data_IF_288196827993
#
_entry.id   IF_288196827993
#
_cell.length_a   1.000
_cell.length_b   1.000
_cell.length_c   1.000
_cell.angle_alpha   90.00
_cell.angle_beta   90.00
_cell.angle_gamma   90.00
#
_symmetry.space_group_name_H-M   'P 1'
#
loop_
_entity.id
_entity.type
_entity.pdbx_description
1 polymer ?
#
# COMPACT_ATOMS: atom_id res chain seq x y z
N UNK A 1 6.47 13.55 -24.65
CA UNK A 1 5.92 13.81 -23.56
C UNK A 1 6.27 12.76 -22.48
N UNK A 2 7.14 13.13 -21.41
CA UNK A 2 7.56 12.58 -20.62
C UNK A 2 6.57 12.35 -19.49
N UNK A 3 5.50 11.70 -19.31
CA UNK A 3 4.92 11.03 -18.24
C UNK A 3 6.18 10.31 -17.62
N UNK A 4 6.15 11.15 -16.30
CA UNK A 4 6.88 10.72 -15.33
C UNK A 4 5.86 10.33 -14.30
N UNK A 5 5.97 9.24 -14.44
CA UNK A 5 4.50 8.08 -13.22
C UNK A 5 5.25 8.45 -12.10
N UNK A 6 4.78 9.75 -11.40
CA UNK A 6 4.94 10.26 -10.75
C UNK A 6 4.92 9.54 -9.30
N UNK A 7 5.46 8.82 -8.36
CA UNK A 7 5.94 8.14 -7.38
C UNK A 7 4.99 8.46 -6.15
N UNK A 8 3.80 7.77 -6.16
CA UNK A 8 3.17 7.98 -4.97
C UNK A 8 3.31 7.65 -3.59
N UNK A 9 4.93 9.57 -3.40
CA UNK A 9 5.46 9.03 -1.84
C UNK A 9 3.93 9.34 -0.79
N UNK A 10 3.29 8.70 -0.29
CA UNK A 10 2.26 7.71 0.72
C UNK A 10 1.95 9.30 1.47
N UNK A 11 0.72 9.83 0.67
CA UNK A 11 0.06 11.41 0.96
C UNK A 11 -0.34 10.76 2.72
N UNK A 12 0.52 10.48 3.55
CA UNK A 12 -0.18 10.69 4.82
C UNK A 12 -0.42 11.94 5.25
N UNK A 13 -1.34 12.40 5.80
CA UNK A 13 -2.23 13.23 6.54
C UNK A 13 -2.68 13.62 7.83
N UNK A 14 -1.69 14.46 8.53
CA UNK A 14 -2.12 13.69 10.51
C UNK A 14 -3.15 15.06 10.39
N UNK A 15 -4.33 14.52 11.42
CA UNK A 15 -4.85 15.41 11.90
C UNK A 15 -5.81 15.14 13.17
N UNK A 16 -6.04 16.39 13.90
CA UNK A 16 -6.76 16.69 15.35
C UNK A 16 -7.70 16.87 14.57
N UNK A 17 -8.62 16.69 15.97
CA UNK A 17 -10.19 16.65 16.22
C UNK A 17 -10.79 18.16 15.85
N UNK A 18 -11.21 18.85 15.09
CA UNK A 18 -12.10 19.47 15.10
C UNK A 18 -13.32 19.42 13.72
N UNK A 19 -14.31 19.03 13.43
CA UNK A 19 -15.05 18.14 12.36
C UNK A 19 -15.53 19.06 11.48
N UNK A 20 -15.48 20.64 11.10
CA UNK A 20 -16.28 21.38 10.48
C UNK A 20 -14.85 22.52 9.57
N UNK A 21 -14.11 22.93 10.78
CA UNK A 21 -12.54 23.25 9.54
C UNK A 21 -11.87 22.15 9.11
N UNK A 22 -12.09 21.30 9.38
CA UNK A 22 -11.49 20.08 9.44
C UNK A 22 -11.49 19.53 7.80
N UNK A 23 -12.98 19.71 7.61
CA UNK A 23 -13.25 19.18 6.36
C UNK A 23 -12.78 19.73 5.10
N UNK A 24 -13.08 21.42 5.43
CA UNK A 24 -12.79 21.85 4.28
C UNK A 24 -11.18 22.21 3.96
N UNK A 25 -10.07 22.02 5.32
CA UNK A 25 -8.86 21.86 5.65
C UNK A 25 -8.58 20.68 4.61
N UNK A 26 -8.81 19.83 5.08
CA UNK A 26 -8.69 17.94 3.92
C UNK A 26 -9.28 18.63 2.81
N UNK A 27 -10.08 19.02 2.02
CA UNK A 27 -10.56 19.31 0.70
C UNK A 27 -9.61 20.01 0.41
N UNK A 28 -9.13 21.09 0.48
CA UNK A 28 -8.22 22.11 0.18
C UNK A 28 -6.84 21.31 0.07
N UNK A 29 -6.09 20.38 1.11
CA UNK A 29 -4.80 19.71 1.01
C UNK A 29 -5.21 18.68 -0.14
N UNK A 30 -6.09 17.36 -0.43
CA UNK A 30 -6.17 16.98 -0.87
C UNK A 30 -6.65 17.44 -2.62
N UNK A 31 -7.05 18.36 -2.62
CA UNK A 31 -6.94 19.49 -3.99
C UNK A 31 -5.59 19.80 -4.80
N UNK A 32 -4.88 20.34 -3.05
CA UNK A 32 -3.56 20.74 -3.48
C UNK A 32 -2.32 19.12 -3.93
N UNK A 33 -2.45 17.99 -3.49
CA UNK A 33 -2.08 16.81 -3.74
C UNK A 33 -2.32 16.41 -5.45
N UNK A 34 -3.21 17.00 -5.56
CA UNK A 34 -4.40 16.57 -7.02
C UNK A 34 -2.99 17.21 -8.53
N UNK A 35 -3.41 18.69 -7.83
CA UNK A 35 -2.55 19.65 -8.60
C UNK A 35 -1.07 19.29 -8.82
N UNK A 36 -0.74 18.94 -7.18
CA UNK A 36 0.95 18.27 -7.47
C UNK A 36 0.86 16.73 -8.30
N UNK A 37 0.04 16.30 -8.41
CA UNK A 37 -0.11 14.85 -9.50
C UNK A 37 0.07 15.37 -10.59
N UNK A 38 -0.57 16.40 -11.31
CA UNK A 38 -0.97 17.19 -12.69
C UNK A 38 0.14 17.88 -12.96
N UNK A 39 1.49 18.26 -12.27
CA UNK A 39 2.64 18.98 -12.07
C UNK A 39 1.87 20.56 -12.69
N UNK A 40 0.87 20.94 -11.81
CA UNK A 40 0.02 22.54 -11.10
C UNK A 40 0.76 22.77 -10.61
N UNK A 41 2.22 23.04 -10.01
CA UNK A 41 2.04 23.91 -8.63
C UNK A 41 1.58 24.54 -8.16
N UNK A 42 1.25 25.96 -9.10
CA UNK A 42 0.78 27.13 -8.68
C UNK A 42 -0.56 26.84 -8.64
N UNK A 43 -1.41 26.32 -9.09
CA UNK A 43 -2.71 25.82 -8.20
C UNK A 43 -2.46 24.73 -6.84
N UNK A 44 -1.73 24.33 -6.79
CA UNK A 44 -1.17 23.69 -5.70
C UNK A 44 -0.80 24.19 -4.31
N UNK A 45 -0.02 25.47 -4.97
CA UNK A 45 0.12 26.30 -3.44
C UNK A 45 -0.88 27.23 -3.63
N UNK A 46 -1.90 27.53 -4.17
CA UNK A 46 -2.84 28.64 -4.10
C UNK A 46 -4.28 27.31 -3.15
N UNK A 47 -3.88 26.61 -3.01
CA UNK A 47 -4.82 25.42 -2.19
C UNK A 47 -3.93 25.37 -1.03
N UNK A 48 -2.55 25.29 -0.85
CA UNK A 48 -2.05 25.11 0.23
C UNK A 48 -2.14 26.49 1.57
N UNK A 49 -2.20 27.66 0.22
CA UNK A 49 -2.39 29.20 0.75
C UNK A 49 -3.61 29.63 1.40
N UNK A 50 -4.75 28.60 0.59
CA UNK A 50 -6.56 28.92 1.44
C UNK A 50 -6.60 27.80 2.88
N UNK A 51 -5.62 26.57 2.58
CA UNK A 51 -5.55 25.92 3.72
C UNK A 51 -5.25 26.69 5.16
N UNK A 52 -3.85 26.94 5.37
CA UNK A 52 -2.99 27.87 5.81
C UNK A 52 -3.98 29.14 6.75
N UNK A 53 -4.98 29.54 6.14
CA UNK A 53 -5.62 30.49 6.68
C UNK A 53 -6.69 30.09 7.34
N UNK A 54 -6.99 28.68 7.43
CA UNK A 54 -8.31 27.81 8.22
C UNK A 54 -7.44 27.51 9.67
N UNK A 55 -5.58 27.18 9.15
CA UNK A 55 -5.45 25.98 10.31
C UNK A 55 -3.77 26.26 9.62
N UNK A 56 -3.32 26.39 10.87
CA UNK A 56 -1.45 26.55 10.86
C UNK A 56 -1.13 25.07 10.28
N UNK A 57 0.02 24.69 9.48
CA UNK A 57 0.39 23.94 8.83
C UNK A 57 0.73 22.72 9.90
N UNK A 58 0.91 21.56 9.77
CA UNK A 58 1.99 20.57 10.87
C UNK A 58 3.12 20.24 9.82
N UNK A 59 4.30 19.72 10.62
CA UNK A 59 5.31 19.66 9.97
C UNK A 59 5.61 18.96 8.66
N UNK A 60 4.76 17.86 8.22
CA UNK A 60 4.62 17.46 7.01
C UNK A 60 3.85 18.30 6.07
N UNK A 61 2.95 18.75 6.18
CA UNK A 61 2.08 19.76 5.65
C UNK A 61 3.36 21.30 4.65
N UNK A 62 3.46 21.51 5.97
CA UNK A 62 4.69 22.70 5.88
C UNK A 62 5.74 22.00 4.83
N UNK A 63 6.42 20.46 5.05
CA UNK A 63 7.25 20.35 4.56
C UNK A 63 6.60 20.14 2.44
N UNK A 64 5.73 19.29 2.81
CA UNK A 64 4.94 19.19 1.07
C UNK A 64 5.02 20.92 0.36
N UNK A 65 3.86 21.85 1.38
CA UNK A 65 4.10 22.96 0.46
C UNK A 65 5.42 24.02 0.22
N UNK A 66 6.60 23.76 0.97
CA UNK A 66 7.78 24.39 0.69
C UNK A 66 8.26 23.13 -0.55
N UNK A 67 8.10 22.12 -0.89
CA UNK A 67 8.40 21.44 -2.46
C UNK A 67 8.20 22.07 -3.27
N UNK A 68 6.46 22.68 -3.10
CA UNK A 68 5.84 22.77 -4.40
C UNK A 68 6.32 24.56 -4.87
N UNK A 69 6.50 25.07 -3.48
CA UNK A 69 7.17 26.42 -3.94
C UNK A 69 8.30 26.01 -4.31
N UNK A 70 9.68 25.26 -3.83
CA UNK A 70 10.85 25.03 -4.80
C UNK A 70 10.58 24.60 -6.14
N UNK A 71 8.90 23.86 -6.54
CA UNK A 71 9.20 23.08 -7.86
C UNK A 71 8.38 24.26 -8.87
N UNK A 72 7.88 25.68 -8.41
CA UNK A 72 7.45 26.46 -8.60
C UNK A 72 8.81 27.89 -9.05
N UNK A 73 10.36 27.33 -8.30
CA UNK A 73 11.20 27.76 -8.40
C UNK A 73 10.64 29.55 -7.54
N UNK A 74 10.15 29.51 -6.44
CA UNK A 74 9.80 30.30 -5.29
C UNK A 74 10.75 30.06 -3.98
N UNK A 75 12.09 30.77 -4.45
CA UNK A 75 13.25 30.50 -3.24
C UNK A 75 12.63 30.68 -1.64
N UNK A 76 12.49 32.23 -2.02
CA UNK A 76 11.63 32.66 -0.31
C UNK A 76 10.81 31.84 0.52
N UNK A 77 9.70 31.71 0.13
CA UNK A 77 8.56 30.92 0.38
C UNK A 77 8.90 29.56 0.50
N UNK A 78 9.75 28.95 -0.48
CA UNK A 78 10.03 27.56 0.00
C UNK A 78 10.85 27.28 1.46
N UNK A 79 12.14 27.99 1.45
CA UNK A 79 12.98 28.29 2.56
C UNK A 79 11.65 28.67 3.75
N UNK A 80 10.88 29.58 3.53
CA UNK A 80 9.53 29.84 4.86
C UNK A 80 9.26 28.77 4.86
N UNK A 81 8.81 28.00 4.97
CA UNK A 81 7.88 26.53 4.92
C UNK A 81 8.54 26.00 5.67
N UNK A 82 10.27 25.21 4.88
CA UNK A 82 11.11 24.51 5.38
C UNK A 82 11.19 24.53 7.01
N UNK A 83 11.48 26.16 7.14
CA UNK A 83 11.59 26.66 8.63
C UNK A 83 10.43 26.51 9.61
N UNK A 84 9.35 26.51 9.07
CA UNK A 84 8.17 25.92 9.84
C UNK A 84 8.05 24.60 9.56
N UNK A 85 8.23 23.98 8.74
CA UNK A 85 8.10 22.41 9.21
C UNK A 85 9.48 22.02 10.05
N UNK A 86 10.61 22.49 10.22
CA UNK A 86 11.81 22.35 11.55
C UNK A 86 11.17 22.48 12.73
N UNK A 87 10.26 23.80 12.63
CA UNK A 87 9.87 24.06 13.62
C UNK A 87 8.63 23.59 14.20
N UNK A 88 8.03 22.75 13.40
CA UNK A 88 6.41 21.87 13.42
C UNK A 88 6.59 20.63 14.16
N UNK A 89 8.21 20.11 13.60
CA UNK A 89 8.87 18.85 14.37
C UNK A 89 8.96 17.79 13.05
N UNK A 90 10.03 18.31 12.09
CA UNK A 90 9.95 17.60 11.18
C UNK A 90 11.52 17.21 11.62
N UNK A 91 11.60 15.48 11.69
CA UNK A 91 12.71 14.96 11.88
C UNK A 91 13.85 14.33 11.11
N UNK A 92 12.92 14.32 9.69
CA UNK A 92 13.79 13.45 8.77
C UNK A 92 14.83 13.65 7.62
N UNK A 93 16.28 14.61 8.64
CA UNK A 93 16.86 15.13 8.07
C UNK A 93 17.54 14.99 7.02
N UNK A 94 18.42 12.65 6.78
CA UNK A 94 18.61 12.66 5.57
C UNK A 94 17.32 12.73 4.13
N UNK A 95 16.34 12.30 4.66
CA UNK A 95 14.91 12.37 3.32
C UNK A 95 15.15 13.94 3.19
N UNK A 96 15.41 15.24 3.96
CA UNK A 96 15.07 16.16 3.12
C UNK A 96 16.59 16.82 2.37
N UNK A 97 17.83 16.15 3.07
CA UNK A 97 18.81 16.24 1.95
C UNK A 97 18.86 15.82 0.42
N UNK A 98 18.25 14.73 0.61
CA UNK A 98 18.07 13.92 -0.59
C UNK A 98 16.65 14.34 -1.65
N UNK A 99 15.62 14.79 -0.98
CA UNK A 99 14.16 15.27 -1.49
C UNK A 99 14.69 15.77 -2.80
N UNK A 100 14.03 15.46 -3.90
CA UNK A 100 14.36 16.04 -5.58
C UNK A 100 13.40 17.65 -5.64
N UNK A 101 12.13 17.42 -4.49
CA UNK A 101 11.59 18.47 -4.90
C UNK A 101 12.75 19.80 -4.33
N UNK A 102 13.69 19.85 -3.43
CA UNK A 102 14.33 21.28 -3.19
C UNK A 102 15.72 20.96 -3.85
N UNK A 103 15.54 20.43 -5.19
CA UNK A 103 16.77 20.80 -6.48
C UNK A 103 17.46 21.74 -6.73
N UNK A 104 16.30 22.53 -6.97
CA UNK A 104 16.18 24.11 -6.97
C UNK A 104 17.18 24.89 -6.13
N UNK A 105 16.60 24.85 -4.95
CA UNK A 105 17.53 25.13 -3.64
C UNK A 105 18.54 25.26 -3.68
N UNK A 106 18.89 23.81 -3.49
CA UNK A 106 20.18 23.15 -3.59
C UNK A 106 20.92 23.70 -4.49
N UNK A 107 20.84 24.47 -5.72
CA UNK A 107 21.43 24.77 -7.09
C UNK A 107 21.19 26.62 -6.97
N UNK A 108 20.46 26.99 -6.56
CA UNK A 108 20.39 28.45 -6.29
C UNK A 108 20.64 29.21 -5.00
N UNK A 109 20.66 28.54 -3.94
CA UNK A 109 20.37 28.94 -2.57
C UNK A 109 21.25 28.37 -1.40
N UNK A 110 22.60 27.93 -2.05
CA UNK A 110 23.38 26.91 -1.68
C UNK A 110 23.96 27.35 -0.17
N UNK A 111 24.28 28.66 0.65
CA UNK A 111 24.41 29.22 1.95
C UNK A 111 23.02 29.33 2.92
N UNK A 112 22.05 29.62 2.15
CA UNK A 112 21.04 29.82 2.89
C UNK A 112 20.53 28.03 3.43
N UNK A 113 20.52 26.88 2.19
CA UNK A 113 20.40 25.51 1.96
C UNK A 113 21.41 24.50 3.18
N UNK A 114 22.20 24.49 3.15
CA UNK A 114 23.58 24.59 4.04
C UNK A 114 23.23 24.99 5.63
N UNK A 115 22.52 26.13 5.75
CA UNK A 115 22.32 26.15 6.94
C UNK A 115 20.63 25.62 7.44
N UNK A 116 20.01 25.62 6.40
CA UNK A 116 18.97 24.15 6.84
C UNK A 116 19.15 23.16 7.06
N UNK A 117 20.04 22.36 6.34
CA UNK A 117 20.33 21.60 6.33
C UNK A 117 21.14 20.89 7.83
N UNK A 118 21.45 22.06 8.29
CA UNK A 118 22.49 21.58 9.75
C UNK A 118 21.51 22.25 10.86
N UNK A 119 20.65 22.91 10.65
CA UNK A 119 19.52 22.61 11.74
C UNK A 119 18.44 21.27 11.37
N UNK A 120 18.13 21.14 10.21
CA UNK A 120 17.45 19.20 10.08
C UNK A 120 18.10 18.80 10.83
N UNK A 121 19.50 18.58 10.85
CA UNK A 121 20.22 17.59 11.56
C UNK A 121 20.42 17.62 13.15
N UNK A 122 20.59 19.10 13.32
CA UNK A 122 20.57 18.78 15.33
C UNK A 122 19.17 18.67 15.43
N UNK A 123 18.26 19.30 14.72
CA UNK A 123 16.78 18.92 15.43
C UNK A 123 16.61 17.13 15.27
N UNK A 124 17.17 16.77 14.55
CA UNK A 124 16.96 15.17 14.43
C UNK A 124 17.65 14.47 15.70
N UNK A 125 18.77 15.13 15.53
CA UNK A 125 19.57 14.49 17.10
C UNK A 125 18.93 15.18 18.42
N UNK A 126 18.77 16.34 18.40
CA UNK A 126 17.90 16.35 19.85
C UNK A 126 16.92 14.98 19.92
N UNK A 127 15.59 15.63 18.71
CA UNK A 127 14.77 14.35 18.75
C UNK A 127 15.30 12.80 18.97
N UNK A 128 15.92 12.71 18.46
CA UNK A 128 16.45 11.01 18.11
C UNK A 128 17.16 10.83 20.63
N UNK A 129 17.55 11.68 20.94
CA UNK A 129 18.08 11.75 22.40
C UNK A 129 16.39 11.69 23.20
N UNK A 130 15.42 11.18 22.81
CA UNK A 130 14.19 11.41 23.30
C UNK A 130 13.41 10.01 23.15
N UNK A 131 13.87 9.05 22.36
CA UNK A 131 13.44 7.93 21.87
C UNK A 131 14.45 6.89 22.93
N UNK A 132 13.28 5.48 22.70
CA UNK A 132 13.82 4.84 23.41
C UNK A 132 15.08 3.75 22.37
N UNK A 133 15.24 3.77 21.31
CA UNK A 133 15.79 3.09 20.31
C UNK A 133 16.32 3.87 19.40
N UNK A 134 16.66 4.96 19.23
CA UNK A 134 17.23 6.35 18.49
C UNK A 134 18.41 5.38 17.20
N UNK A 135 18.99 4.46 17.73
CA UNK A 135 19.72 4.12 16.17
C UNK A 135 19.03 3.03 15.50
N UNK A 136 18.04 2.32 16.35
CA UNK A 136 16.98 1.08 15.51
C UNK A 136 16.43 2.59 14.47
N UNK A 137 15.78 3.22 15.16
CA UNK A 137 15.25 4.24 14.16
C UNK A 137 15.99 4.87 12.87
N UNK A 138 17.21 5.32 13.18
CA UNK A 138 18.34 5.73 12.18
C UNK A 138 18.14 4.62 10.97
N UNK A 139 18.59 3.91 11.30
CA UNK A 139 18.69 2.25 10.57
C UNK A 139 17.87 2.29 9.86
N UNK A 140 16.10 2.12 10.34
CA UNK A 140 15.10 1.68 9.41
C UNK A 140 14.94 3.17 8.56
N UNK A 141 14.75 4.11 8.82
CA UNK A 141 14.88 5.95 8.24
C UNK A 141 15.72 5.68 6.49
N UNK A 142 17.26 4.70 7.11
CA UNK A 142 18.39 4.74 5.81
C UNK A 142 17.87 3.55 4.81
N UNK A 143 17.04 2.74 5.46
CA UNK A 143 16.54 1.59 4.79
C UNK A 143 15.34 2.25 3.99
N UNK A 144 14.56 2.63 4.51
CA UNK A 144 13.56 3.26 3.66
C UNK A 144 13.74 4.64 2.86
N UNK A 145 14.84 5.50 2.90
CA UNK A 145 15.58 6.33 2.34
C UNK A 145 16.01 5.40 1.19
N UNK A 146 16.85 4.61 1.20
CA UNK A 146 17.41 3.49 -0.32
C UNK A 146 16.72 3.12 -0.87
N UNK A 147 15.28 2.22 -0.68
CA UNK A 147 14.60 1.91 -0.87
C UNK A 147 13.57 3.15 -2.21
N UNK A 148 13.33 4.31 -1.59
CA UNK A 148 12.81 5.43 -1.94
C UNK A 148 13.76 6.12 -3.04
N UNK A 149 14.87 5.82 -3.12
CA UNK A 149 16.02 6.09 -4.03
C UNK A 149 16.10 5.46 -5.34
N UNK A 150 15.85 4.27 -5.13
CA UNK A 150 15.71 3.46 -6.41
C UNK A 150 14.41 3.48 -7.02
N UNK A 151 13.47 3.26 -6.30
CA UNK A 151 11.83 3.84 -6.89
C UNK A 151 11.89 5.22 -7.62
N UNK A 152 12.70 6.39 -7.17
CA UNK A 152 12.60 7.22 -8.00
C UNK A 152 14.11 7.55 -9.10
N UNK A 153 14.85 6.91 -9.01
CA UNK A 153 15.56 6.82 -9.84
C UNK A 153 14.29 5.90 -11.00
N UNK A 154 14.06 5.32 -11.00
CA UNK A 154 12.97 4.36 -11.87
C UNK A 154 12.11 4.78 -12.97
N UNK A 155 11.42 6.10 -12.05
CA UNK A 155 10.48 6.96 -12.36
C UNK A 155 11.09 8.03 -13.41
N UNK A 156 12.75 8.37 -13.25
CA UNK A 156 13.44 9.54 -14.17
C UNK A 156 13.92 9.13 -15.93
N UNK A 157 13.73 7.65 -15.77
CA UNK A 157 14.03 6.92 -17.05
C UNK A 157 13.29 6.36 -17.66
N UNK A 158 13.26 5.90 -19.14
CA UNK A 158 12.62 5.65 -19.54
C UNK A 158 13.36 4.29 -20.51
N UNK A 159 14.26 4.18 -20.10
CA UNK A 159 15.51 3.53 -21.08
C UNK A 159 15.27 1.80 -20.50
N UNK A 160 14.59 0.63 -21.46
CA UNK A 160 14.85 -0.17 -21.27
C UNK A 160 15.70 -0.91 -20.34
N UNK A 161 16.92 -0.53 -21.06
CA UNK A 161 17.99 -1.69 -20.39
C UNK A 161 17.94 -0.75 -18.87
N UNK A 162 18.32 0.33 -18.80
CA UNK A 162 18.51 0.94 -17.26
C UNK A 162 17.36 0.96 -16.36
N UNK A 163 16.01 0.54 -17.21
CA UNK A 163 15.06 -0.03 -15.99
C UNK A 163 15.09 -1.70 -15.79
N UNK A 164 15.53 -2.06 -16.62
CA UNK A 164 15.91 -3.28 -15.93
C UNK A 164 17.02 -3.59 -15.30
N UNK A 165 18.05 -2.89 -14.85
CA UNK A 165 19.06 -2.71 -13.90
C UNK A 165 18.10 -2.27 -12.83
N UNK A 166 17.77 -1.06 -12.86
CA UNK A 166 17.33 -0.67 -12.03
C UNK A 166 15.79 -1.73 -11.12
N UNK A 167 15.13 -2.13 -11.87
CA UNK A 167 13.92 -3.41 -11.53
C UNK A 167 14.83 -4.18 -10.32
N UNK A 168 16.43 -4.70 -10.98
CA UNK A 168 17.10 -5.86 -10.06
C UNK A 168 17.49 -5.39 -9.07
N UNK A 169 17.81 -3.87 -9.01
CA UNK A 169 17.98 -3.55 -7.59
C UNK A 169 17.27 -2.87 -6.75
N UNK A 170 15.95 -2.96 -7.10
CA UNK A 170 14.83 -2.78 -6.10
C UNK A 170 14.46 -3.92 -5.94
N UNK A 171 14.25 -4.81 -6.50
CA UNK A 171 14.05 -6.53 -5.93
C UNK A 171 15.08 -6.67 -5.03
N UNK A 172 16.40 -6.34 -5.30
CA UNK A 172 17.54 -6.57 -4.33
C UNK A 172 17.25 -5.90 -2.83
N UNK A 173 16.95 -4.65 -2.96
CA UNK A 173 16.76 -4.06 -1.63
C UNK A 173 15.45 -4.34 -1.26
N UNK A 174 14.94 -4.65 -1.53
CA UNK A 174 12.88 -5.37 -1.58
C UNK A 174 13.25 -6.74 -0.23
N UNK A 175 14.17 -7.72 -1.27
CA UNK A 175 14.48 -8.64 -0.51
C UNK A 175 15.40 -8.58 1.09
N UNK A 176 16.45 -7.53 0.83
CA UNK A 176 17.20 -7.09 1.96
C UNK A 176 16.68 -6.83 2.83
N UNK A 177 15.56 -5.88 2.49
CA UNK A 177 14.13 -4.67 3.37
C UNK A 177 13.48 -5.86 4.52
N UNK A 178 12.90 -6.87 3.41
CA UNK A 178 12.06 -8.08 4.32
C UNK A 178 12.78 -8.84 4.89
N UNK A 179 13.87 -9.57 4.75
CA UNK A 179 14.31 -10.32 5.62
C UNK A 179 15.07 -9.74 7.08
N UNK A 180 14.99 -7.81 6.94
CA UNK A 180 15.89 -7.16 8.08
C UNK A 180 14.72 -6.91 8.73
N UNK A 181 13.83 -6.52 8.14
CA UNK A 181 12.04 -5.98 9.18
C UNK A 181 11.41 -7.85 9.78
N UNK A 182 11.72 -8.91 9.03
CA UNK A 182 11.19 -9.88 9.67
C UNK A 182 11.90 -10.10 11.00
N UNK A 183 13.50 -10.07 11.05
CA UNK A 183 14.60 -9.85 12.45
C UNK A 183 13.92 -8.88 13.42
N UNK A 184 13.06 -7.36 12.77
CA UNK A 184 12.92 -6.45 13.50
C UNK A 184 11.94 -6.71 14.27
N UNK A 185 10.51 -7.33 13.81
CA UNK A 185 9.06 -7.78 13.98
C UNK A 185 9.30 -8.85 15.24
N UNK A 186 9.90 -9.95 14.53
CA UNK A 186 10.61 -11.19 15.17
C UNK A 186 10.85 -10.80 17.03
N UNK A 187 12.04 -9.72 16.79
CA UNK A 187 12.38 -9.30 18.25
C UNK A 187 12.05 -8.19 18.73
N UNK A 188 10.77 -7.68 18.66
CA UNK A 188 10.54 -6.11 18.91
C UNK A 188 8.88 -6.22 19.24
N UNK A 189 8.31 -7.41 18.38
CA UNK A 189 6.71 -6.61 17.59
C UNK A 189 7.29 -5.69 16.95
N UNK A 190 5.56 -4.89 16.61
CA UNK A 190 5.75 -4.17 16.26
C UNK A 190 5.80 -2.76 16.92
N UNK A 191 6.82 -1.86 16.55
CA UNK A 191 7.62 -1.07 17.44
C UNK A 191 6.47 0.04 17.39
N UNK A 192 6.74 1.09 19.00
CA UNK A 192 5.40 1.39 19.11
C UNK A 192 6.43 2.70 18.52
N UNK A 193 5.67 4.29 18.80
CA UNK A 193 5.97 5.61 18.32
C UNK A 193 7.08 6.29 19.79
N UNK A 194 6.67 6.18 20.84
CA UNK A 194 7.82 6.48 21.81
C UNK A 194 9.19 5.29 21.75
N UNK A 195 9.27 3.92 20.68
CA UNK A 195 10.34 3.60 21.16
C UNK A 195 11.11 4.56 19.53
N UNK A 196 10.30 4.37 18.49
CA UNK A 196 11.07 5.00 17.34
C UNK A 196 10.64 6.28 16.33
N UNK A 197 10.09 6.95 16.92
CA UNK A 197 8.82 8.07 16.33
C UNK A 197 8.12 7.63 15.32
N UNK A 198 7.42 8.71 15.05
CA UNK A 198 6.37 8.64 13.89
C UNK A 198 6.89 8.00 12.86
N UNK A 199 8.24 8.91 12.00
CA UNK A 199 9.04 8.58 11.35
C UNK A 199 9.80 7.17 11.07
N UNK A 200 10.17 6.73 12.37
CA UNK A 200 10.52 5.36 12.18
C UNK A 200 9.59 4.22 11.91
N UNK A 201 7.98 4.87 12.95
CA UNK A 201 7.22 3.74 12.70
C UNK A 201 6.76 3.91 11.19
N UNK A 202 6.87 4.69 10.44
CA UNK A 202 6.20 5.13 9.09
C UNK A 202 7.21 4.25 8.15
N UNK A 203 8.41 4.34 8.57
CA UNK A 203 9.04 4.31 7.35
C UNK A 203 9.39 2.44 7.54
N UNK A 204 9.21 2.14 8.68
CA UNK A 204 9.44 0.45 9.21
C UNK A 204 7.54 -0.01 8.07
N UNK A 205 6.70 0.64 8.65
CA UNK A 205 5.55 0.16 7.44
C UNK A 205 5.67 0.42 6.23
N UNK A 206 6.35 1.36 5.83
CA UNK A 206 6.45 1.35 3.99
C UNK A 206 6.99 0.09 3.79
N UNK A 207 8.52 -0.34 4.41
CA UNK A 207 9.17 -1.49 3.74
C UNK A 207 8.57 -2.98 4.13
N UNK A 208 7.29 -2.77 4.95
CA UNK A 208 6.09 -3.73 4.86
C UNK A 208 5.17 -3.71 3.92
N UNK A 209 4.91 -2.85 3.73
CA UNK A 209 4.35 -2.85 2.13
C UNK A 209 4.71 -3.15 1.28
N UNK A 210 5.64 -2.75 0.85
CA UNK A 210 6.65 -3.39 -0.15
C UNK A 210 7.11 -4.58 -0.45
N UNK A 211 6.66 -5.73 1.18
CA UNK A 211 7.12 -7.16 0.62
C UNK A 211 5.55 -7.89 0.49
N UNK A 212 5.13 -7.35 -1.00
CA UNK A 212 4.20 -7.87 -1.42
C UNK A 212 4.31 -9.45 -1.78
N UNK A 213 5.50 -9.67 -1.83
CA UNK A 213 5.88 -11.20 -2.55
C UNK A 213 5.71 -12.25 -1.15
N UNK A 214 5.48 -11.47 0.43
CA UNK A 214 5.75 -12.60 1.37
C UNK A 214 4.36 -11.59 1.94
N UNK A 215 2.82 -11.82 1.80
CA UNK A 215 1.76 -11.72 2.20
C UNK A 215 1.74 -12.28 3.49
N UNK A 216 2.40 -13.55 3.78
CA UNK A 216 2.21 -14.55 5.22
C UNK A 216 3.03 -13.31 6.23
N UNK A 217 4.48 -12.30 5.91
CA UNK A 217 5.05 -11.84 6.60
C UNK A 217 4.23 -10.43 6.57
N UNK A 218 3.02 -9.68 5.45
CA UNK A 218 2.19 -8.53 6.35
C UNK A 218 1.37 -9.13 7.14
N UNK A 219 0.88 -10.47 7.07
CA UNK A 219 -0.13 -10.64 8.42
C UNK A 219 0.60 -10.83 9.49
N UNK A 220 1.65 -10.84 9.43
CA UNK A 220 2.80 -11.37 10.59
C UNK A 220 2.77 -9.36 11.44
N UNK A 221 3.31 -9.30 10.40
CA UNK A 221 3.19 -7.52 11.08
C UNK A 221 2.00 -6.93 11.46
N UNK A 222 0.54 -7.28 10.66
CA UNK A 222 -0.72 -6.31 11.01
C UNK A 222 -0.99 -7.44 12.34
N UNK A 223 -1.15 -8.76 12.43
CA UNK A 223 -1.09 -8.83 13.77
C UNK A 223 -0.10 -8.40 15.15
N UNK A 224 1.12 -8.08 14.94
CA UNK A 224 1.66 -7.06 15.83
C UNK A 224 1.54 -5.88 15.86
N UNK A 225 1.05 -5.17 14.80
CA UNK A 225 0.27 -3.68 14.83
C UNK A 225 -0.84 -3.83 15.85
N UNK A 226 -1.65 -4.40 15.71
CA UNK A 226 -2.98 -5.05 16.52
C UNK A 226 -2.70 -5.07 17.69
N UNK A 227 -1.99 -5.62 18.13
CA UNK A 227 -1.34 -5.29 19.74
C UNK A 227 -1.54 -4.10 20.20
N UNK A 228 -1.15 -3.02 19.45
CA UNK A 228 -1.21 -1.40 19.94
C UNK A 228 -2.82 -0.64 19.62
N UNK A 229 -3.20 -1.41 18.95
CA UNK A 229 -4.90 -0.71 18.44
C UNK A 229 -5.56 0.32 19.83
N UNK A 230 -6.05 0.99 19.87
CA UNK A 230 -6.52 1.93 21.03
C UNK A 230 -5.36 2.60 21.88
N UNK A 231 -4.07 2.81 21.42
CA UNK A 231 -2.76 3.02 21.66
C UNK A 231 -2.93 4.11 21.31
N UNK A 232 -2.02 5.57 21.47
CA UNK A 232 -1.28 6.65 21.00
C UNK A 232 0.14 5.96 20.17
N UNK A 233 0.50 4.39 20.17
CA UNK A 233 1.44 4.19 19.95
C UNK A 233 1.64 3.40 18.57
N UNK A 234 0.24 3.82 17.62
CA UNK A 234 0.22 3.03 16.29
C UNK A 234 -0.23 4.16 15.08
N UNK A 235 0.37 4.32 14.57
CA UNK A 235 -0.51 4.88 13.28
C UNK A 235 -1.38 4.17 12.41
N UNK A 236 -2.48 4.44 13.34
CA UNK A 236 -4.14 3.77 12.32
C UNK A 236 -4.15 4.03 10.86
N UNK A 237 -3.72 4.84 10.24
CA UNK A 237 -3.75 5.12 8.80
C UNK A 237 -2.89 3.72 8.11
N UNK A 238 -1.76 3.91 8.59
CA UNK A 238 -0.57 3.06 8.22
C UNK A 238 -1.45 1.79 8.98
N UNK A 239 -1.98 1.17 9.61
CA UNK A 239 -2.63 -0.06 9.95
C UNK A 239 -3.43 -0.35 8.61
N UNK A 240 -4.84 0.68 8.34
CA UNK A 240 -5.70 0.63 7.67
C UNK A 240 -4.95 0.19 5.87
N UNK A 241 -4.25 0.99 5.46
CA UNK A 241 -3.26 0.81 4.40
C UNK A 241 -2.44 -0.75 4.22
N UNK A 242 -2.28 -1.13 5.41
CA UNK A 242 -1.47 -2.81 5.53
C UNK A 242 -2.54 -3.41 5.11
N UNK A 243 -3.56 -3.31 6.20
CA UNK A 243 -5.26 -4.25 6.07
C UNK A 243 -5.57 -4.38 4.82
N UNK A 244 -5.91 -3.35 4.37
CA UNK A 244 -6.55 -3.46 2.87
C UNK A 244 -5.71 -3.88 1.97
N UNK A 245 -4.43 -3.78 1.56
CA UNK A 245 -3.19 -4.13 0.89
C UNK A 245 -3.25 -5.65 1.21
N UNK A 246 -3.33 -6.34 2.20
CA UNK A 246 -3.31 -7.75 2.49
C UNK A 246 -4.57 -8.25 1.99
N UNK A 247 -5.53 -7.37 2.73
CA UNK A 247 -7.12 -8.32 2.13
C UNK A 247 -6.78 -8.36 0.75
N UNK A 248 -6.88 -7.39 0.08
CA UNK A 248 -6.39 -7.70 -2.15
C UNK A 248 -5.88 -8.67 -1.76
N UNK A 249 -4.37 -8.76 -1.46
CA UNK A 249 -3.96 -9.63 -2.02
C UNK A 249 -4.09 -11.15 -1.10
N UNK A 250 -5.23 -11.64 -0.40
CA UNK A 250 -5.67 -12.10 -0.23
C UNK A 250 -6.93 -12.62 -1.25
N UNK A 251 -7.22 -11.63 -1.79
CA UNK A 251 -8.25 -11.71 -2.94
C UNK A 251 -9.41 -11.26 -1.94
N UNK A 252 -9.65 -10.78 -0.99
CA UNK A 252 -10.98 -9.90 -0.31
C UNK A 252 -10.92 -8.70 -0.54
N UNK A 253 -12.54 -8.41 -0.82
CA UNK A 253 -12.95 -7.08 -0.04
C UNK A 253 -12.05 -6.08 0.93
N UNK A 254 -11.62 -4.88 0.61
CA UNK A 254 -10.98 -3.96 1.39
C UNK A 254 -12.28 -3.02 2.43
N UNK A 255 -11.67 -3.09 3.45
CA UNK A 255 -12.23 -2.70 4.85
C UNK A 255 -12.31 -0.82 4.20
N UNK A 256 -11.48 -0.33 4.05
CA UNK A 256 -10.95 1.04 4.94
C UNK A 256 -10.78 1.79 3.28
N UNK A 257 -10.88 1.34 2.41
CA UNK A 257 -10.67 1.67 0.32
C UNK A 257 -9.80 2.57 0.29
N UNK A 258 -8.24 1.57 0.85
CA UNK A 258 -7.01 2.35 0.48
C UNK A 258 -6.59 2.34 -0.34
N UNK A 259 -6.82 1.18 -1.20
CA UNK A 259 -6.58 0.72 -2.46
C UNK A 259 -6.92 0.57 -3.56
N UNK A 260 -6.38 0.93 -4.95
CA UNK A 260 -7.31 1.80 -6.07
C UNK A 260 -7.03 0.61 -7.06
N UNK A 261 -8.09 1.00 -8.28
CA UNK A 261 -7.49 0.38 -9.07
C UNK A 261 -6.63 0.86 -10.48
N UNK A 262 -5.67 0.57 -10.71
CA UNK A 262 -4.44 1.00 -11.60
C UNK A 262 -4.43 0.63 -13.47
N UNK A 263 -4.72 1.76 -13.88
CA UNK A 263 -4.96 1.24 -14.89
C UNK A 263 -3.30 0.82 -15.59
N UNK A 264 -3.20 0.66 -17.25
CA UNK A 264 -1.68 0.19 -17.39
C UNK A 264 -1.28 1.70 -17.87
N UNK A 265 -1.72 2.63 -18.25
CA UNK A 265 -0.98 4.12 -17.99
C UNK A 265 -0.77 4.77 -16.51
N UNK A 266 -0.88 3.61 -15.08
CA UNK A 266 -0.40 4.80 -13.71
C UNK A 266 -1.08 5.05 -13.33
N UNK A 267 -2.11 5.49 -14.01
CA UNK A 267 -3.39 6.49 -13.39
C UNK A 267 -4.36 5.63 -12.73
N UNK A 268 -4.49 6.07 -11.56
CA UNK A 268 -5.94 5.22 -10.83
C UNK A 268 -7.36 5.64 -11.57
N UNK A 269 -8.24 4.50 -11.35
CA UNK A 269 -9.60 4.52 -12.09
C UNK A 269 -10.80 4.52 -10.90
N UNK A 270 -10.29 3.84 -9.59
CA UNK A 270 -11.36 3.75 -9.08
C UNK A 270 -10.89 3.18 -7.73
N UNK A 271 -11.69 2.97 -7.01
CA UNK A 271 -11.23 2.07 -5.66
C UNK A 271 -11.35 0.62 -5.78
N UNK A 272 -10.96 -0.13 -5.20
CA UNK A 272 -10.67 -1.47 -5.26
C UNK A 272 -12.17 -2.33 -4.54
N UNK A 273 -12.44 -3.14 -4.91
CA UNK A 273 -14.30 -3.58 -4.10
C UNK A 273 -14.06 -3.71 -2.23
N UNK A 274 -14.68 -2.53 -2.12
CA UNK A 274 -14.59 -2.06 -0.34
C UNK A 274 -16.12 -2.73 0.28
N UNK A 275 -15.79 -3.66 1.28
CA UNK A 275 -16.54 -4.59 1.88
C UNK A 275 -18.15 -3.70 2.32
N UNK A 276 -19.36 -4.02 2.43
CA UNK A 276 -20.08 -2.68 3.00
C UNK A 276 -20.13 -1.46 2.79
N UNK A 277 -19.61 -1.13 0.98
CA UNK A 277 -19.17 0.11 0.95
C UNK A 277 -19.81 1.53 1.18
N UNK A 278 -20.99 1.05 1.35
CA UNK A 278 -21.95 2.31 2.21
C UNK A 278 -21.28 2.90 3.41
N UNK A 279 -20.66 1.88 4.16
CA UNK A 279 -20.36 2.67 5.60
C UNK A 279 -18.90 2.62 5.36
N UNK A 280 -18.59 2.75 4.31
CA UNK A 280 -17.05 2.46 4.74
C UNK A 280 -16.35 4.20 5.37
N UNK A 281 -17.10 5.34 5.17
CA UNK A 281 -16.73 7.01 6.12
C UNK A 281 -16.95 6.17 7.43
N UNK A 282 -17.95 5.01 7.90
CA UNK A 282 -18.65 5.22 9.48
C UNK A 282 -16.64 4.69 9.86
N UNK A 283 -16.39 3.55 9.18
CA UNK A 283 -14.94 2.81 9.68
C UNK A 283 -13.70 3.95 9.59
N UNK A 284 -13.81 4.75 8.57
CA UNK A 284 -12.71 5.70 7.97
C UNK A 284 -12.72 6.90 9.68
N UNK A 285 -13.53 7.11 9.86
CA UNK A 285 -14.01 8.34 10.76
C UNK A 285 -13.76 7.45 12.37
N UNK A 286 -14.02 6.57 12.42
CA UNK A 286 -13.56 5.68 13.86
C UNK A 286 -12.00 5.59 13.82
N UNK A 287 -11.45 6.00 12.61
CA UNK A 287 -10.07 5.27 12.79
C UNK A 287 -9.36 7.14 12.41
N UNK A 288 -10.10 7.29 12.72
CA UNK A 288 -9.13 9.34 12.32
C UNK A 288 -8.91 9.29 10.82
N UNK A 289 -8.97 8.71 9.59
CA UNK A 289 -9.11 8.63 8.34
C UNK A 289 -10.13 9.65 7.95
N UNK A 290 -9.54 10.57 6.82
CA UNK A 290 -10.47 11.70 6.24
C UNK A 290 -11.38 10.76 4.95
N UNK A 291 -13.12 11.13 4.50
CA UNK A 291 -13.88 10.51 3.78
C UNK A 291 -13.38 10.13 2.60
N UNK A 292 -13.77 8.49 2.16
CA UNK A 292 -13.24 7.97 0.76
C UNK A 292 -13.07 9.18 -0.27
N UNK A 293 -14.36 10.17 -0.21
CA UNK A 293 -14.72 10.71 -1.66
C UNK A 293 -13.30 11.62 -1.71
N UNK A 294 -12.36 12.49 -0.31
CA UNK A 294 -11.62 13.36 0.02
C UNK A 294 -10.52 12.74 -0.62
N UNK A 295 -10.38 11.53 -0.10
CA UNK A 295 -8.88 10.59 -0.47
C UNK A 295 -8.49 10.12 -2.14
N UNK A 296 -9.91 9.92 -2.23
CA UNK A 296 -9.94 9.53 -4.09
C UNK A 296 -9.65 10.75 -5.02
N UNK A 297 -9.08 12.12 -4.23
CA UNK A 297 -9.14 13.46 -4.83
C UNK A 297 -7.67 13.14 -5.31
N UNK A 298 -7.25 12.38 -4.11
CA UNK A 298 -5.52 12.86 -4.17
C UNK A 298 -4.87 12.02 -5.41
N UNK A 299 -5.61 10.64 -6.05
CA UNK A 299 -5.36 10.02 -6.58
C UNK A 299 -6.26 10.62 -8.76
N UNK A 300 -6.69 11.15 -8.58
CA UNK A 300 -7.35 12.07 -9.26
C UNK A 300 -8.58 11.75 -10.18
N UNK A 301 -9.42 10.60 -9.27
CA UNK A 301 -10.32 10.15 -9.53
C UNK A 301 -11.44 11.11 -8.26
N UNK A 302 -12.98 11.42 -8.86
CA UNK A 302 -13.95 11.60 -8.32
C UNK A 302 -14.48 10.14 -7.59
N UNK A 303 -15.07 10.43 -6.35
CA UNK A 303 -15.59 9.20 -6.10
C UNK A 303 -17.01 9.68 -5.00
N UNK A 304 -17.93 9.21 -4.89
CA UNK A 304 -19.39 8.83 -4.05
C UNK A 304 -19.45 7.79 -3.27
N UNK A 305 -19.66 7.67 -2.19
CA UNK A 305 -19.98 6.76 -1.42
C UNK A 305 -20.82 6.04 -2.02
N UNK A 306 -21.83 4.48 -2.15
CA UNK A 306 -23.10 4.36 -2.65
C UNK A 306 -24.08 4.15 -1.65
N UNK A 307 -25.35 4.55 -1.96
CA UNK A 307 -26.47 4.45 -1.08
C UNK A 307 -26.80 2.72 -0.47
N UNK A 308 -27.11 2.69 1.09
CA UNK A 308 -26.82 1.33 1.46
C UNK A 308 -27.96 0.16 0.66
N UNK A 309 -29.03 1.02 -0.56
CA UNK A 309 -29.58 0.05 -1.72
C UNK A 309 -28.56 -0.16 -2.33
N UNK A 310 -28.15 0.60 -3.05
CA UNK A 310 -26.82 0.72 -4.28
C UNK A 310 -26.16 -0.25 -3.45
N UNK A 311 -25.12 -0.04 -2.78
CA UNK A 311 -24.20 -1.30 -2.01
C UNK A 311 -24.87 -2.85 -2.39
N UNK A 312 -25.75 -2.92 -1.21
CA UNK A 312 -26.41 -4.04 -1.06
C UNK A 312 -26.80 -4.95 -2.57
N UNK A 313 -27.54 -4.11 -3.74
CA UNK A 313 -27.48 -4.50 -4.99
C UNK A 313 -26.44 -5.24 -5.51
N UNK A 314 -25.21 -4.00 -5.55
CA UNK A 314 -23.87 -4.41 -5.64
C UNK A 314 -23.17 -6.08 -5.67
N UNK A 315 -23.36 -6.11 -4.18
CA UNK A 315 -22.64 -7.16 -3.32
C UNK A 315 -23.90 -8.23 -3.91
N UNK A 316 -25.23 -7.99 -4.03
CA UNK A 316 -25.68 -9.21 -4.43
C UNK A 316 -25.58 -9.92 -6.09
N UNK A 317 -25.38 -8.87 -6.71
CA UNK A 317 -25.51 -9.06 -8.02
C UNK A 317 -23.71 -9.24 -8.44
N UNK A 318 -23.06 -8.84 -7.66
CA UNK A 318 -21.05 -9.56 -7.77
C UNK A 318 -21.25 -11.24 -7.67
N UNK A 319 -21.92 -11.18 -6.01
CA UNK A 319 -22.13 -12.65 -5.56
C UNK A 319 -23.10 -13.52 -6.37
N UNK A 320 -24.04 -13.03 -7.57
CA UNK A 320 -25.23 -13.71 -8.36
C UNK A 320 -23.86 -14.56 -9.35
N UNK A 321 -23.01 -13.39 -9.88
CA UNK A 321 -22.46 -13.66 -11.13
C UNK A 321 -21.05 -14.38 -10.98
N UNK A 322 -20.75 -14.37 -10.02
CA UNK A 322 -19.32 -15.52 -9.47
C UNK A 322 -20.12 -17.15 -9.37
N UNK A 323 -21.20 -17.24 -8.69
CA UNK A 323 -21.97 -18.33 -9.18
C UNK A 323 -22.68 -18.73 -10.09
N UNK A 324 -22.51 -18.25 -11.43
CA UNK A 324 -23.14 -18.14 -12.78
C UNK A 324 -21.66 -18.56 -13.38
N UNK A 325 -20.93 -18.22 -13.23
CA UNK A 325 -19.57 -18.52 -13.51
C UNK A 325 -19.27 -19.47 -13.23
N UNK A 326 -18.55 -19.91 -11.65
CA UNK A 326 -18.46 -21.28 -11.52
C UNK A 326 -19.58 -22.61 -11.75
N UNK A 327 -20.94 -22.59 -11.99
CA UNK A 327 -21.78 -23.17 -12.74
C UNK A 327 -21.59 -23.58 -14.22
N UNK A 328 -21.09 -22.45 -14.58
CA UNK A 328 -20.52 -22.37 -16.11
C UNK A 328 -19.40 -23.20 -16.23
N UNK A 329 -18.72 -23.34 -15.22
CA UNK A 329 -17.24 -23.83 -15.29
C UNK A 329 -17.36 -25.49 -15.13
N UNK A 330 -18.17 -25.66 -14.20
CA UNK A 330 -18.93 -27.28 -13.62
C UNK A 330 -19.16 -27.82 -15.09
N UNK A 331 -20.10 -26.87 -16.00
CA UNK A 331 -20.55 -27.04 -16.85
C UNK A 331 -19.69 -28.03 -17.86
N UNK A 332 -18.82 -26.79 -18.27
CA UNK A 332 -17.75 -27.20 -19.39
C UNK A 332 -17.12 -28.35 -19.10
N UNK A 333 -16.58 -28.74 -17.64
CA UNK A 333 -15.82 -29.29 -17.17
C UNK A 333 -16.70 -31.03 -17.28
N UNK A 334 -17.93 -30.75 -16.88
CA UNK A 334 -18.69 -32.20 -17.87
C UNK A 334 -18.51 -32.78 -19.20
N UNK A 335 -18.38 -31.43 -19.81
CA UNK A 335 -18.20 -31.82 -21.08
C UNK A 335 -16.10 -31.94 -21.41
N UNK A 336 -15.65 -31.99 -20.93
CA UNK A 336 -14.25 -31.78 -21.32
C UNK A 336 -13.53 -30.92 -21.68
N UNK A 337 -14.18 -29.63 -21.67
CA UNK A 337 -13.66 -28.19 -22.56
C UNK A 337 -12.77 -27.55 -21.05
N UNK A 338 -11.78 -28.72 -20.81
CA UNK A 338 -11.01 -27.67 -19.88
C UNK A 338 -10.30 -26.37 -19.92
N UNK A 339 -9.92 -25.56 -21.43
CA UNK A 339 -9.62 -24.48 -20.99
C UNK A 339 -10.94 -23.38 -20.85
N UNK A 340 -12.34 -23.50 -21.46
CA UNK A 340 -13.17 -22.93 -20.84
C UNK A 340 -13.63 -23.14 -19.43
N UNK A 341 -13.46 -24.51 -18.92
CA UNK A 341 -13.17 -24.46 -17.35
C UNK A 341 -12.37 -23.68 -16.72
N UNK A 342 -11.39 -23.53 -17.25
CA UNK A 342 -10.39 -22.38 -16.69
C UNK A 342 -10.86 -21.07 -16.77
N UNK A 343 -11.14 -20.53 -17.96
CA UNK A 343 -11.66 -19.33 -18.09
C UNK A 343 -12.74 -18.87 -17.42
N UNK A 344 -13.41 -19.77 -17.07
CA UNK A 344 -14.57 -19.78 -16.22
C UNK A 344 -14.25 -19.26 -14.18
N UNK A 345 -13.41 -20.28 -14.43
CA UNK A 345 -13.38 -20.23 -12.99
C UNK A 345 -12.12 -18.91 -12.59
N UNK A 346 -11.15 -19.27 -13.43
CA UNK A 346 -10.24 -17.66 -13.36
C UNK A 346 -11.15 -15.98 -13.75
N UNK A 347 -12.19 -16.03 -14.61
CA UNK A 347 -13.10 -14.89 -14.28
C UNK A 347 -13.79 -14.73 -12.79
N UNK A 348 -14.31 -15.83 -12.33
CA UNK A 348 -14.69 -15.74 -10.88
C UNK A 348 -13.82 -15.10 -9.65
N UNK A 349 -12.63 -16.13 -9.83
CA UNK A 349 -11.61 -15.33 -9.01
C UNK A 349 -10.96 -14.32 -9.26
N UNK A 350 -10.92 -13.30 -10.28
CA UNK A 350 -11.07 -11.99 -10.55
C UNK A 350 -11.93 -11.13 -9.23
N UNK A 351 -13.12 -11.59 -9.10
CA UNK A 351 -13.81 -11.30 -7.93
C UNK A 351 -13.69 -11.26 -6.31
N UNK A 352 -13.08 -10.01 -6.18
CA UNK A 352 -12.35 -10.19 -4.51
C UNK A 352 -13.85 -10.17 -4.18
N UNK A 353 -13.68 -11.51 -2.87
CA UNK A 353 -14.41 -12.07 -2.09
C UNK A 353 -15.16 -12.87 -2.99
N UNK A 354 -15.06 -13.21 -3.79
CA UNK A 354 -16.13 -13.69 -4.75
C UNK A 354 -16.52 -15.50 -4.60
N UNK A 355 -15.10 -15.84 -4.62
CA UNK A 355 -15.43 -17.52 -4.24
C UNK A 355 -14.88 -17.46 -2.24
N UNK A 356 -15.49 -18.52 -2.28
CA UNK A 356 -14.96 -18.91 -0.45
C UNK A 356 -13.76 -19.92 -0.76
N UNK A 357 -13.84 -20.03 0.55
CA UNK A 357 -12.57 -20.95 0.68
C UNK A 357 -13.21 -22.09 0.07
N UNK A 358 -13.94 -23.14 0.33
CA UNK A 358 -14.70 -24.01 -0.15
C UNK A 358 -14.81 -24.30 -1.41
N UNK A 359 -14.90 -22.93 -2.36
CA UNK A 359 -15.05 -22.63 -3.55
C UNK A 359 -13.44 -22.93 -4.20
N UNK A 360 -12.60 -22.37 -3.49
CA UNK A 360 -11.38 -22.63 -4.22
C UNK A 360 -10.52 -24.04 -3.94
N UNK A 361 -10.89 -24.28 -2.65
CA UNK A 361 -10.56 -26.07 -2.72
C UNK A 361 -11.22 -26.93 -3.92
N UNK A 362 -12.81 -26.48 -4.38
CA UNK A 362 -13.40 -27.40 -5.15
C UNK A 362 -12.54 -27.12 -6.58
N UNK A 363 -12.28 -26.11 -6.96
CA UNK A 363 -11.37 -25.68 -7.66
C UNK A 363 -10.06 -26.37 -8.10
N UNK A 364 -9.10 -26.34 -6.86
CA UNK A 364 -8.21 -27.03 -6.85
C UNK A 364 -8.54 -28.10 -7.17
N UNK A 365 -9.43 -29.05 -6.68
CA UNK A 365 -10.09 -30.53 -6.62
C UNK A 365 -10.35 -30.51 -8.14
N UNK A 366 -11.21 -29.59 -8.53
CA UNK A 366 -10.88 -29.72 -10.58
C UNK A 366 -9.76 -29.85 -11.09
N UNK A 367 -9.26 -28.87 -11.33
CA UNK A 367 -7.88 -28.66 -12.04
C UNK A 367 -7.08 -29.89 -11.75
N UNK A 368 -7.17 -30.48 -10.14
CA UNK A 368 -6.16 -31.82 -10.28
C UNK A 368 -6.62 -32.40 -11.40
N UNK A 369 -8.08 -32.97 -11.46
CA UNK A 369 -8.58 -34.14 -11.94
C UNK A 369 -8.46 -33.87 -13.83
N UNK A 370 -8.74 -32.61 -13.73
CA UNK A 370 -7.97 -32.46 -15.25
C UNK A 370 -6.17 -32.75 -15.01
N UNK A 371 -5.49 -32.49 -14.60
CA UNK A 371 -3.89 -32.60 -14.63
C UNK A 371 -3.78 -33.71 -14.43
N UNK A 372 -5.02 -35.04 -14.15
CA UNK A 372 -4.62 -35.85 -13.90
C UNK A 372 -4.67 -37.17 -15.59
N UNK A 373 -5.76 -36.00 -16.15
CA UNK A 373 -6.31 -36.95 -17.76
C UNK A 373 -5.77 -35.97 -18.71
N UNK A 374 -5.18 -34.70 -18.20
CA UNK A 374 -4.54 -33.56 -19.77
C UNK A 374 -3.11 -33.77 -19.75
N UNK A 375 -2.56 -34.00 -20.95
CA UNK A 375 -1.14 -33.43 -20.80
C UNK A 375 -0.98 -32.22 -20.32
N UNK A 376 -1.60 -31.59 -20.34
CA UNK A 376 -1.06 -30.25 -20.57
C UNK A 376 -0.59 -29.44 -18.85
N UNK A 377 0.82 -29.25 -18.33
CA UNK A 377 0.82 -29.29 -17.24
C UNK A 377 0.51 -28.02 -16.56
N UNK A 378 0.15 -27.13 -17.24
CA UNK A 378 -0.39 -25.89 -16.56
C UNK A 378 -1.84 -26.12 -15.90
N UNK A 379 -2.27 -27.36 -16.08
CA UNK A 379 -3.88 -27.79 -14.79
C UNK A 379 -3.15 -28.12 -13.15
N UNK A 380 -2.16 -28.39 -13.35
CA UNK A 380 -1.53 -28.63 -12.11
C UNK A 380 -1.49 -27.43 -11.50
N UNK A 381 -0.54 -26.87 -12.36
CA UNK A 381 -0.23 -24.92 -11.81
C UNK A 381 -1.65 -24.59 -11.23
N UNK A 382 -2.70 -24.47 -11.65
CA UNK A 382 -3.61 -23.86 -11.61
C UNK A 382 -4.15 -24.62 -10.18
N UNK A 383 -3.84 -25.84 -10.15
CA UNK A 383 -4.47 -26.50 -8.76
C UNK A 383 -3.76 -25.91 -7.46
N UNK A 384 -2.35 -25.65 -7.80
CA UNK A 384 -1.49 -25.38 -7.23
C UNK A 384 -2.01 -23.59 -6.58
N UNK A 385 -1.97 -23.17 -7.43
CA UNK A 385 -2.48 -21.69 -7.24
C UNK A 385 -3.75 -21.45 -6.01
N UNK A 386 -4.80 -22.42 -6.46
CA UNK A 386 -6.17 -22.62 -5.47
C UNK A 386 -5.53 -22.97 -4.26
N UNK A 387 -4.45 -23.80 -4.20
CA UNK A 387 -4.24 -24.28 -2.82
C UNK A 387 -3.53 -23.20 -2.25
N UNK A 388 -2.45 -22.84 -2.73
CA UNK A 388 -2.22 -21.82 -2.45
C UNK A 388 -2.19 -20.71 -2.03
N UNK A 389 -3.51 -19.76 -2.51
CA UNK A 389 -4.39 -18.77 -2.32
C UNK A 389 -5.21 -19.43 -0.24
N UNK A 390 -5.59 -20.91 -0.65
CA UNK A 390 -6.03 -21.18 0.77
C UNK A 390 -5.06 -21.24 2.04
N UNK A 391 -3.66 -21.88 1.66
CA UNK A 391 -2.35 -21.60 2.00
C UNK A 391 -2.02 -20.35 3.11
N UNK A 392 -2.10 -19.44 1.59
CA UNK A 392 -2.09 -18.18 3.10
C UNK A 392 -2.86 -17.13 3.33
N UNK A 393 -4.66 -17.48 3.18
CA UNK A 393 -5.30 -17.44 3.92
C UNK A 393 -5.25 -18.26 4.88
N UNK A 394 -4.23 -18.83 5.50
CA UNK A 394 -4.67 -19.94 6.74
C UNK A 394 -5.85 -20.73 6.61
N UNK A 395 -6.19 -20.88 5.94
CA UNK A 395 -7.52 -21.86 5.87
C UNK A 395 -7.61 -23.10 4.90
N UNK A 396 -5.84 -23.55 5.24
CA UNK A 396 -5.85 -24.82 4.76
C UNK A 396 -5.30 -25.51 5.41
N UNK A 397 -5.12 -27.29 5.83
CA UNK A 397 -5.15 -28.16 6.45
C UNK A 397 -3.87 -29.23 5.91
N UNK A 398 -3.35 -29.43 6.53
CA UNK A 398 -2.17 -31.01 6.06
C UNK A 398 -3.21 -32.11 6.19
N UNK A 399 -4.10 -31.99 6.92
CA UNK A 399 -5.28 -33.45 6.80
C UNK A 399 -5.93 -33.31 6.19
N UNK A 400 -6.67 -32.20 5.16
CA UNK A 400 -7.34 -31.63 4.12
C UNK A 400 -6.64 -32.20 2.99
N UNK A 401 -5.36 -31.47 2.75
CA UNK A 401 -4.50 -32.03 1.54
C UNK A 401 -4.73 -33.41 1.20
N UNK A 402 -3.86 -34.29 2.29
CA UNK A 402 -3.83 -35.80 2.58
C UNK A 402 -4.68 -36.39 2.08
N UNK A 403 -5.97 -35.98 2.97
CA UNK A 403 -7.59 -36.48 2.56
C UNK A 403 -8.02 -36.79 1.38
N UNK A 404 -7.23 -35.99 0.05
CA UNK A 404 -7.86 -35.67 -0.98
C UNK A 404 -7.63 -36.99 -2.13
N UNK A 405 -8.13 -37.97 -2.70
CA UNK A 405 -7.49 -38.45 -3.59
C UNK A 405 -7.00 -37.54 -4.62
N UNK A 406 -7.48 -36.79 -5.09
CA UNK A 406 -7.56 -35.94 -6.19
C UNK A 406 -5.73 -35.59 -6.22
N UNK A 407 -5.63 -35.15 -5.36
CA UNK A 407 -4.35 -34.47 -5.35
C UNK A 407 -3.18 -35.07 -5.50
N UNK A 408 -3.25 -36.38 -6.01
CA UNK A 408 -1.86 -37.39 -5.57
C UNK A 408 -1.05 -37.28 -7.02
N UNK A 409 -1.93 -36.34 -8.02
CA UNK A 409 -1.24 -35.78 -9.32
C UNK A 409 0.10 -34.90 -8.85
N UNK A 410 -0.46 -34.11 -7.73
CA UNK A 410 0.49 -33.03 -7.19
C UNK A 410 1.70 -33.56 -6.58
N UNK A 411 1.21 -34.43 -6.09
CA UNK A 411 2.87 -34.90 -4.97
C UNK A 411 3.87 -34.95 -5.25
N UNK A 412 4.34 -34.66 -6.69
CA UNK A 412 5.68 -35.16 -7.07
C UNK A 412 6.04 -33.64 -6.94
N UNK A 413 5.16 -32.43 -7.37
CA UNK A 413 5.29 -31.16 -7.85
C UNK A 413 6.35 -30.19 -6.74
N UNK A 414 6.95 -29.81 -6.62
CA UNK A 414 8.11 -29.36 -5.59
C UNK A 414 6.96 -28.06 -4.82
N UNK A 415 5.89 -27.10 -5.55
CA UNK A 415 5.20 -26.24 -4.50
C UNK A 415 4.18 -27.22 -3.75
N UNK A 416 4.06 -28.92 -3.67
CA UNK A 416 3.36 -29.24 -3.21
C UNK A 416 4.64 -29.84 -2.24
N UNK A 417 5.19 -30.46 -2.12
CA UNK A 417 6.22 -30.48 -0.94
C UNK A 417 6.48 -29.30 -0.09
N UNK A 418 6.58 -28.35 -0.93
CA UNK A 418 6.85 -26.94 0.27
C UNK A 418 5.69 -26.48 0.87
N UNK A 419 4.60 -26.68 0.33
CA UNK A 419 3.47 -26.27 1.39
C UNK A 419 2.93 -27.19 2.05
N UNK A 420 3.44 -28.46 2.15
CA UNK A 420 2.96 -29.67 2.55
C UNK A 420 4.27 -29.44 4.34
N UNK A 421 5.48 -28.93 3.75
CA UNK A 421 6.40 -29.00 4.82
C UNK A 421 6.48 -27.83 5.93
N UNK A 422 5.05 -26.64 5.21
CA UNK A 422 4.82 -25.09 6.14
C UNK A 422 3.88 -25.34 6.84
N UNK A 423 2.46 -26.56 6.40
CA UNK A 423 1.34 -27.00 7.39
C UNK A 423 1.57 -27.86 8.40
N UNK A 424 1.19 -27.02 9.57
CA UNK A 424 0.88 -27.71 10.37
C UNK A 424 0.70 -29.66 10.51
#
# INVERSE_FOLDING_TARGET
>A
MKKLSIFCCCLLLFFSTNAQSDSVYQTLIGKASLFHLQENYKSAIECYEQAFKLQNPDALTAYKAAGMYSLDSNADRALIYLQIALKSGWTEADRLAFDPYFDYLRKTEQDKWKAIEQEALTKEQQYGKTLQLPSLRKEINLMALKDQQLRYKRVQTNNDNLLAIINGQINQSDLNNLERAKQIISQYGWLKISQIGKDGQNNLWLIVQHADQDVMFQQTALTAMEKLKGTKELNMENYAFLYDRVQCNLNYKQVYGTQVVWTNNGEASGVRPVKEEDKVDERRKEIGLQPLQIYALTYGFNYKVPTTAQARQNDSAESINVHLLMDSAKYFYSKREFQKTYDYYNTASTFLSGMSSADNFDAAIVFSKIGAVDKDEKYKSIALDFLNLLYVRQNLTKTQLLSQPAFKVLYKEPRWKDMIKQLN
#
